data_IF_300076254218
#
_entry.id   IF_300076254218
#
_cell.length_a   1.000
_cell.length_b   1.000
_cell.length_c   1.000
_cell.angle_alpha   90.00
_cell.angle_beta   90.00
_cell.angle_gamma   90.00
#
_symmetry.space_group_name_H-M   'P 1'
#
loop_
_entity.id
_entity.type
_entity.pdbx_description
1 polymer ?
#
# COMPACT_ATOMS: atom_id res chain seq x y z
N UNK A 1 -9.50 14.28 10.41
CA UNK A 1 -8.97 13.40 9.08
C UNK A 1 -7.57 14.22 8.59
N UNK A 2 -6.62 13.52 8.49
CA UNK A 2 -5.31 14.52 7.88
C UNK A 2 -4.23 13.68 6.99
N UNK A 3 -3.86 14.13 5.85
CA UNK A 3 -2.44 13.20 5.09
C UNK A 3 -1.23 14.14 5.27
N UNK A 4 -0.40 13.09 5.18
CA UNK A 4 1.03 13.46 5.35
C UNK A 4 1.44 12.81 4.50
N UNK A 5 2.31 13.29 3.26
CA UNK A 5 2.95 12.40 2.07
C UNK A 5 4.23 12.53 2.27
N UNK A 6 4.63 11.52 1.85
CA UNK A 6 6.66 11.49 2.60
C UNK A 6 6.77 11.10 0.78
N UNK A 7 8.01 11.34 0.12
CA UNK A 7 9.04 11.52 -1.03
C UNK A 7 8.15 10.47 -1.77
N UNK A 8 8.43 9.44 -1.68
CA UNK A 8 8.63 8.57 -2.56
C UNK A 8 7.68 8.17 -3.78
N UNK A 9 6.38 8.77 -3.30
CA UNK A 9 5.26 8.69 -4.16
C UNK A 9 4.16 10.31 -4.36
N UNK A 10 4.52 11.50 -4.59
CA UNK A 10 3.96 12.69 -3.67
C UNK A 10 2.41 12.10 -4.20
N UNK A 11 2.80 11.95 -5.96
CA UNK A 11 1.82 12.49 -6.99
C UNK A 11 0.53 11.38 -6.61
N UNK A 12 0.53 10.12 -6.14
CA UNK A 12 -0.38 9.05 -5.54
C UNK A 12 -0.60 9.66 -4.07
N UNK A 13 -0.47 10.73 -2.90
CA UNK A 13 -0.71 11.11 -2.55
C UNK A 13 -1.68 12.31 -2.25
N UNK A 14 -1.16 13.04 -3.38
CA UNK A 14 -2.14 14.01 -4.31
C UNK A 14 -3.78 13.50 -4.44
N UNK A 15 -3.32 12.63 -5.62
CA UNK A 15 -4.85 11.83 -5.92
C UNK A 15 -5.87 11.81 -5.16
N UNK A 16 -4.95 10.85 -3.50
CA UNK A 16 -5.74 10.37 -2.76
C UNK A 16 -6.58 11.87 -1.70
N UNK A 17 -5.77 12.66 -1.59
CA UNK A 17 -6.15 13.71 -1.16
C UNK A 17 -7.16 14.25 -1.95
N UNK A 18 -6.83 14.31 -3.66
CA UNK A 18 -7.93 14.88 -4.17
C UNK A 18 -9.44 13.96 -4.01
N UNK A 19 -9.20 12.82 -4.33
CA UNK A 19 -10.49 12.43 -4.23
C UNK A 19 -11.36 12.36 -2.64
N UNK A 20 -10.30 12.45 -2.09
CA UNK A 20 -11.11 12.48 -0.20
C UNK A 20 -11.38 14.00 0.11
N UNK A 21 -11.25 14.61 -1.12
CA UNK A 21 -11.23 16.73 -0.69
C UNK A 21 -11.20 16.91 0.59
N UNK A 22 -9.75 16.53 0.65
CA UNK A 22 -9.03 16.72 1.46
C UNK A 22 -7.82 17.57 1.19
N UNK A 23 -6.56 18.03 1.93
CA UNK A 23 -5.77 18.83 1.76
C UNK A 23 -4.40 18.09 2.62
N UNK A 24 -3.17 17.84 1.86
CA UNK A 24 -2.03 17.66 2.44
C UNK A 24 -1.36 18.30 3.38
N UNK A 25 -1.15 18.00 4.36
CA UNK A 25 -0.56 18.56 5.57
C UNK A 25 0.51 19.22 5.04
N UNK A 26 0.97 20.47 5.33
CA UNK A 26 2.09 21.61 4.95
C UNK A 26 3.27 20.50 5.79
N UNK A 27 4.46 19.93 5.19
CA UNK A 27 5.71 19.27 5.80
C UNK A 27 7.00 19.85 4.89
N UNK A 28 8.00 19.34 5.66
CA UNK A 28 9.28 19.98 4.91
C UNK A 28 9.78 18.79 5.07
N UNK A 29 10.19 17.90 3.91
CA UNK A 29 11.06 16.37 4.26
C UNK A 29 12.26 16.95 3.47
N UNK A 30 13.74 16.88 3.95
CA UNK A 30 14.68 17.04 3.35
C UNK A 30 15.57 15.84 4.11
N UNK A 31 17.02 15.75 3.39
CA UNK A 31 18.10 14.92 3.87
C UNK A 31 19.36 15.97 3.66
N UNK A 32 19.91 15.34 4.92
CA UNK A 32 21.25 16.13 5.45
C UNK A 32 21.94 15.41 4.93
N UNK A 33 23.73 16.56 4.58
CA UNK A 33 24.60 16.35 3.47
C UNK A 33 25.08 14.94 3.79
N UNK A 34 24.85 14.24 4.76
CA UNK A 34 25.17 12.55 5.47
C UNK A 34 24.19 11.75 5.10
N UNK A 35 23.36 12.52 4.29
CA UNK A 35 21.54 11.51 4.01
C UNK A 35 20.71 11.47 5.22
N UNK A 36 20.79 12.00 6.22
CA UNK A 36 20.15 11.75 7.49
C UNK A 36 18.98 12.22 6.87
N UNK A 37 17.60 11.70 7.12
CA UNK A 37 15.89 12.12 6.96
C UNK A 37 16.56 13.39 8.12
N UNK A 38 15.29 14.33 7.68
CA UNK A 38 14.97 15.62 8.35
C UNK A 38 13.24 15.67 8.20
N UNK A 39 12.36 15.67 8.88
CA UNK A 39 10.83 15.72 9.10
C UNK A 39 10.51 17.15 9.98
N UNK A 40 10.06 17.96 9.15
CA UNK A 40 9.11 19.29 9.80
C UNK A 40 7.41 19.62 9.78
N UNK A 41 6.46 19.06 10.63
CA UNK A 41 5.38 19.44 10.42
C UNK A 41 4.73 20.35 10.73
N UNK A 42 4.42 21.49 9.42
CA UNK A 42 3.99 22.78 9.48
C UNK A 42 2.44 22.94 10.13
N UNK A 43 1.98 22.29 10.87
CA UNK A 43 0.66 22.18 11.11
C UNK A 43 0.59 21.44 12.88
N UNK A 44 -1.07 21.63 13.30
CA UNK A 44 -1.21 21.33 14.65
C UNK A 44 -1.76 19.95 14.40
N UNK A 45 -0.96 19.08 14.71
CA UNK A 45 -1.46 17.74 14.61
C UNK A 45 -2.53 17.04 15.95
N UNK A 46 -2.16 17.82 17.33
CA UNK A 46 -2.99 17.38 18.40
C UNK A 46 -4.25 17.04 18.02
N UNK A 47 -4.82 15.62 18.36
CA UNK A 47 -5.20 14.89 18.80
C UNK A 47 -6.16 14.36 17.12
N UNK A 48 -5.28 14.72 16.04
CA UNK A 48 -5.84 14.30 15.34
C UNK A 48 -5.73 12.94 14.11
N UNK A 49 -6.97 12.31 13.57
CA UNK A 49 -6.47 10.79 12.47
C UNK A 49 -5.81 11.45 11.66
N UNK A 50 -4.47 10.83 11.39
CA UNK A 50 -3.32 10.70 10.83
C UNK A 50 -3.10 9.93 9.73
N UNK A 51 -3.18 9.93 8.37
CA UNK A 51 -2.71 9.09 7.82
C UNK A 51 -1.21 9.43 7.06
N UNK A 52 -0.09 8.14 7.16
CA UNK A 52 1.10 8.54 6.94
C UNK A 52 1.39 7.79 5.16
N UNK A 53 0.74 8.50 4.14
CA UNK A 53 1.31 8.05 2.81
C UNK A 53 2.80 7.37 2.45
N UNK A 54 3.81 6.62 2.71
CA UNK A 54 4.58 6.71 2.09
C UNK A 54 5.02 5.34 1.61
N UNK A 55 5.52 4.83 0.23
CA UNK A 55 5.95 3.50 -0.02
C UNK A 55 7.36 3.11 0.32
N UNK A 56 7.73 1.92 0.54
CA UNK A 56 8.83 1.75 1.08
C UNK A 56 9.77 0.49 0.25
N UNK A 57 9.41 1.21 -1.21
CA UNK A 57 10.02 0.57 -2.43
C UNK A 57 11.62 1.16 -2.46
N UNK A 58 12.17 1.08 -3.46
CA UNK A 58 13.27 2.02 -4.04
C UNK A 58 13.79 2.83 -3.56
N UNK A 59 14.44 3.51 -3.35
CA UNK A 59 15.43 2.92 -2.11
C UNK A 59 15.04 2.43 -0.99
N UNK A 60 14.68 1.53 -0.78
CA UNK A 60 13.61 0.79 0.39
C UNK A 60 14.68 1.57 1.93
N UNK A 61 15.76 0.93 1.91
CA UNK A 61 15.91 1.81 3.43
C UNK A 61 15.85 3.25 3.94
N UNK A 62 16.30 3.87 2.77
CA UNK A 62 15.88 5.25 2.85
C UNK A 62 14.46 5.93 3.07
N UNK A 63 13.54 5.49 2.49
CA UNK A 63 12.24 5.31 2.35
C UNK A 63 11.61 4.64 3.86
N UNK A 64 11.79 3.10 4.35
CA UNK A 64 12.00 2.64 5.41
C UNK A 64 11.91 4.31 6.79
N UNK A 65 13.15 4.42 6.71
CA UNK A 65 13.38 5.46 7.58
C UNK A 65 12.68 6.59 7.34
N UNK A 66 12.91 7.31 6.49
CA UNK A 66 11.68 8.27 6.12
C UNK A 66 10.46 8.36 6.92
N UNK A 67 9.89 6.94 6.23
CA UNK A 67 8.31 6.59 7.51
C UNK A 67 8.51 6.74 8.76
N UNK A 68 9.53 5.91 9.64
CA UNK A 68 9.77 5.77 10.83
C UNK A 68 10.12 7.25 11.70
N UNK A 69 10.92 8.57 10.92
CA UNK A 69 10.89 9.70 11.61
C UNK A 69 9.93 10.33 11.28
N UNK A 70 8.98 10.31 10.23
CA UNK A 70 7.61 10.82 10.01
C UNK A 70 6.94 10.20 11.22
N UNK A 71 6.33 9.05 11.45
CA UNK A 71 5.74 7.95 13.04
C UNK A 71 6.32 8.76 13.67
N UNK A 72 7.52 9.34 14.29
CA UNK A 72 7.83 9.91 15.50
C UNK A 72 7.91 11.26 15.52
N UNK A 73 7.70 12.02 14.45
CA UNK A 73 7.21 13.35 14.36
C UNK A 73 5.91 13.56 14.74
N UNK A 74 5.06 12.67 14.10
CA UNK A 74 3.71 12.82 14.45
C UNK A 74 3.27 12.49 15.78
N UNK A 75 3.95 11.36 16.46
CA UNK A 75 3.70 10.96 17.65
C UNK A 75 4.24 12.16 18.62
N UNK A 76 5.18 12.29 18.70
CA UNK A 76 5.28 13.87 19.60
C UNK A 76 4.56 15.21 18.83
N UNK A 77 4.01 15.48 17.96
CA UNK A 77 3.08 16.10 17.25
C UNK A 77 1.32 16.11 18.44
N UNK A 78 1.84 14.66 19.01
CA UNK A 78 0.27 14.46 20.14
C UNK A 78 -0.58 14.29 19.04
N UNK A 79 -0.63 13.73 17.56
CA UNK A 79 -1.38 12.79 16.78
C UNK A 79 -2.22 12.06 17.66
N UNK A 80 -3.65 11.75 17.31
CA UNK A 80 -4.28 10.73 18.17
C UNK A 80 -4.39 9.15 18.20
N UNK A 81 -4.32 9.11 16.14
CA UNK A 81 -3.78 8.18 15.46
C UNK A 81 -3.14 8.15 14.74
N UNK A 82 -2.05 7.46 14.58
CA UNK A 82 -1.26 7.41 12.98
C UNK A 82 -1.48 6.24 12.35
N UNK A 83 -1.67 6.28 10.78
CA UNK A 83 -2.48 5.05 10.04
C UNK A 83 -1.07 5.17 8.82
N UNK A 84 -0.19 4.32 8.79
CA UNK A 84 0.62 3.82 8.02
C UNK A 84 0.72 3.19 6.57
N UNK A 85 -0.04 4.74 5.55
CA UNK A 85 0.07 3.78 4.63
C UNK A 85 1.05 3.77 3.45
N UNK A 86 1.32 1.90 3.34
CA UNK A 86 2.08 1.82 2.85
C UNK A 86 1.71 1.08 1.03
N UNK A 87 1.84 1.72 0.21
CA UNK A 87 1.51 0.92 -1.15
C UNK A 87 2.41 0.26 -1.76
N UNK A 88 3.30 -0.02 -0.68
CA UNK A 88 4.41 -0.86 -0.89
C UNK A 88 5.02 -1.16 0.40
N UNK A 89 5.32 -2.31 0.44
CA UNK A 89 5.82 -3.21 2.02
C UNK A 89 7.03 -3.05 1.79
N UNK A 90 7.89 -2.94 2.26
CA UNK A 90 9.51 -3.17 1.31
C UNK A 90 10.02 -4.29 2.56
N UNK A 91 10.88 -5.20 2.33
CA UNK A 91 11.46 -6.41 2.87
C UNK A 91 10.69 -7.53 3.00
N UNK A 92 9.12 -7.48 2.36
CA UNK A 92 7.79 -8.46 2.68
C UNK A 92 8.84 -9.90 2.07
N UNK A 93 9.67 -9.86 1.22
CA UNK A 93 10.34 -11.22 0.52
C UNK A 93 10.51 -12.49 1.76
N UNK A 94 11.47 -11.39 3.03
CA UNK A 94 12.17 -12.00 4.07
C UNK A 94 11.13 -12.63 4.85
N UNK A 95 9.82 -12.94 4.81
CA UNK A 95 8.83 -13.56 5.35
C UNK A 95 8.95 -14.50 6.67
N UNK A 96 10.06 -15.15 6.08
CA UNK A 96 10.66 -16.50 6.97
C UNK A 96 11.99 -16.68 6.95
N UNK A 97 12.47 -17.66 7.96
CA UNK A 97 13.90 -18.21 7.70
C UNK A 97 14.24 -18.82 6.44
N UNK A 98 14.88 -19.17 5.73
CA UNK A 98 15.01 -20.04 4.34
C UNK A 98 16.41 -20.75 4.82
N UNK A 99 17.22 -20.05 5.54
CA UNK A 99 18.99 -21.17 5.87
C UNK A 99 19.24 -20.66 7.13
N UNK A 100 19.71 -21.07 7.82
CA UNK A 100 20.33 -21.40 9.12
C UNK A 100 20.77 -20.34 9.29
N UNK A 101 20.14 -18.95 10.61
CA UNK A 101 21.30 -17.63 10.75
C UNK A 101 21.05 -16.70 9.94
N UNK A 102 19.88 -16.83 8.81
CA UNK A 102 19.05 -15.62 8.46
C UNK A 102 17.89 -14.75 9.11
N UNK A 103 18.02 -14.07 8.72
CA UNK A 103 16.51 -12.88 9.45
C UNK A 103 15.29 -13.14 8.67
N UNK A 104 14.21 -12.70 9.40
CA UNK A 104 13.06 -12.38 9.16
C UNK A 104 12.97 -11.25 8.65
N UNK A 105 13.10 -10.12 8.12
CA UNK A 105 13.22 -8.94 7.62
C UNK A 105 11.79 -8.10 7.58
N UNK A 106 11.02 -9.13 7.39
CA UNK A 106 9.46 -8.37 6.95
C UNK A 106 8.96 -8.31 8.90
N UNK A 107 9.31 -9.14 10.00
CA UNK A 107 9.06 -8.87 11.15
C UNK A 107 9.96 -7.79 11.75
N UNK A 108 11.21 -7.67 11.72
CA UNK A 108 11.90 -6.73 11.94
C UNK A 108 10.89 -5.33 11.70
N UNK A 109 10.77 -5.07 9.84
CA UNK A 109 10.41 -3.72 9.73
C UNK A 109 8.91 -3.69 10.25
N UNK A 110 8.12 -4.59 9.77
CA UNK A 110 7.15 -4.75 11.17
C UNK A 110 6.85 -3.79 12.33
N UNK A 111 7.95 -4.18 13.37
CA UNK A 111 8.55 -3.96 14.45
C UNK A 111 8.87 -2.62 14.39
N UNK A 112 9.51 -2.38 13.71
CA UNK A 112 10.28 -0.50 13.57
C UNK A 112 8.99 -0.12 13.39
N UNK A 113 8.30 -0.32 12.75
CA UNK A 113 6.47 0.71 12.51
C UNK A 113 6.02 0.56 13.46
N UNK A 114 5.97 -0.50 14.20
CA UNK A 114 4.79 -0.38 15.32
C UNK A 114 5.51 -0.05 16.71
N UNK A 115 6.43 0.25 16.93
CA UNK A 115 8.00 0.91 17.70
C UNK A 115 8.12 2.53 17.42
N UNK A 116 7.66 2.89 16.25
CA UNK A 116 7.89 4.35 15.89
C UNK A 116 6.78 4.81 16.22
N UNK A 117 5.79 4.37 16.45
CA UNK A 117 4.02 4.93 16.82
C UNK A 117 3.12 4.68 15.77
N UNK A 118 3.10 3.88 15.30
CA UNK A 118 1.45 3.34 13.84
C UNK A 118 0.91 2.58 14.93
N UNK A 119 -0.37 3.25 14.72
CA UNK A 119 -1.48 2.32 15.00
C UNK A 119 -2.02 1.58 14.47
N UNK A 120 -2.10 1.63 13.19
CA UNK A 120 -2.28 0.81 12.09
C UNK A 120 -1.66 0.73 11.02
N UNK A 121 -1.47 -0.12 9.72
CA UNK A 121 -0.91 -0.66 8.64
C UNK A 121 -2.16 -0.51 7.60
N UNK A 122 -1.81 0.17 6.40
CA UNK A 122 -2.67 -0.13 5.21
C UNK A 122 -1.60 -0.09 4.04
N UNK A 123 -1.61 -1.33 3.79
CA UNK A 123 -0.63 -2.11 2.55
C UNK A 123 -1.47 -2.19 1.67
N UNK A 124 -0.88 -2.86 0.09
CA UNK A 124 -1.10 -3.12 -0.75
C UNK A 124 -0.50 -4.62 -1.36
N UNK A 125 -0.91 -5.77 -2.06
CA UNK A 125 -0.51 -7.01 -2.57
C UNK A 125 0.66 -7.24 -1.40
N UNK A 126 0.05 -7.62 -0.13
CA UNK A 126 1.69 -8.38 0.20
C UNK A 126 2.01 -9.58 -0.12
N UNK A 127 3.21 -9.71 -0.54
CA UNK A 127 4.08 -10.71 -0.50
C UNK A 127 3.82 -12.34 -0.22
N UNK A 128 3.38 -12.26 0.93
CA UNK A 128 2.49 -13.46 1.82
C UNK A 128 1.52 -12.68 2.76
N UNK A 129 0.11 -13.26 2.88
CA UNK A 129 -0.99 -13.38 3.62
C UNK A 129 -0.62 -13.26 4.68
N UNK A 130 0.39 -14.21 5.15
CA UNK A 130 1.20 -14.08 7.36
C UNK A 130 2.02 -13.13 6.99
N UNK A 131 2.38 -12.13 6.70
CA UNK A 131 3.09 -11.12 6.90
C UNK A 131 2.01 -9.79 7.91
N UNK A 132 0.93 -10.31 7.80
CA UNK A 132 -0.51 -9.63 8.59
C UNK A 132 0.49 -9.75 10.10
N UNK A 133 0.27 -11.02 10.44
CA UNK A 133 0.58 -11.54 11.88
C UNK A 133 1.59 -10.74 11.77
N UNK A 134 2.89 -10.51 11.27
CA UNK A 134 3.76 -9.50 11.73
C UNK A 134 3.69 -8.35 12.51
N UNK A 135 3.03 -7.67 12.33
CA UNK A 135 2.39 -6.03 12.70
C UNK A 135 2.08 -6.80 13.90
N UNK A 136 1.84 -5.96 15.53
CA UNK A 136 1.22 -6.40 16.59
C UNK A 136 0.28 -5.06 16.36
N UNK A 137 -0.25 -4.55 15.72
CA UNK A 137 -0.94 -3.54 15.20
C UNK A 137 -2.11 -3.99 13.98
N UNK A 138 -2.73 -3.28 14.03
CA UNK A 138 -4.06 -3.96 12.78
C UNK A 138 -3.72 -3.47 11.83
N UNK A 139 -3.81 -4.57 10.81
CA UNK A 139 -2.91 -4.43 9.45
C UNK A 139 -4.47 -4.78 8.20
N UNK A 140 -4.64 -3.83 7.43
CA UNK A 140 -5.21 -4.01 6.36
C UNK A 140 -4.19 -4.42 4.91
N UNK A 141 -4.43 -5.44 4.56
CA UNK A 141 -4.05 -5.73 2.79
C UNK A 141 -4.76 -5.78 2.19
N UNK A 142 -4.75 -4.56 1.38
CA UNK A 142 -5.68 -4.45 -0.07
C UNK A 142 -5.25 -5.63 -1.08
N UNK A 143 -5.87 -5.26 -2.01
CA UNK A 143 -5.79 -6.15 -3.37
C UNK A 143 -5.91 -5.38 -4.71
N UNK A 144 -4.71 -5.13 -5.12
CA UNK A 144 -4.93 -4.34 -6.58
C UNK A 144 -5.69 -4.92 -7.70
N UNK A 145 -5.84 -6.54 -7.80
CA UNK A 145 -6.30 -7.55 -8.68
C UNK A 145 -7.39 -7.11 -9.46
N UNK A 146 -8.57 -6.30 -8.45
CA UNK A 146 -9.76 -6.59 -9.07
C UNK A 146 -9.96 -4.77 -9.67
N UNK A 147 -9.17 -4.09 -9.44
CA UNK A 147 -8.75 -2.63 -9.96
C UNK A 147 -8.27 -3.03 -11.51
N UNK A 148 -6.91 -4.14 -11.65
CA UNK A 148 -5.98 -4.16 -12.32
C UNK A 148 -6.80 -5.30 -13.77
N UNK A 149 -8.07 -6.10 -13.31
CA UNK A 149 -9.04 -6.88 -13.78
C UNK A 149 -9.99 -5.76 -14.41
N UNK A 150 -10.51 -5.21 -14.16
CA UNK A 150 -11.12 -3.80 -14.35
C UNK A 150 -10.82 -3.36 -15.10
N UNK A 151 -9.11 -2.38 -15.08
CA UNK A 151 -8.33 -1.71 -16.07
C UNK A 151 -8.55 -2.61 -17.31
N UNK A 152 -8.14 -3.60 -17.18
CA UNK A 152 -7.51 -4.69 -17.75
C UNK A 152 -8.75 -4.66 -19.30
N UNK A 153 -9.95 -4.32 -18.30
CA UNK A 153 -11.07 -5.30 -19.27
C UNK A 153 -11.31 -3.71 -20.16
N UNK A 154 -10.70 -3.16 -19.48
CA UNK A 154 -11.55 -1.43 -20.02
C UNK A 154 -10.40 -1.28 -20.72
N UNK A 155 -9.38 -1.35 -21.06
CA UNK A 155 -8.28 -1.01 -21.56
C UNK A 155 -8.25 -1.57 -22.66
N UNK A 156 -8.09 -2.67 -22.54
CA UNK A 156 -7.69 -3.88 -23.73
C UNK A 156 -8.48 -4.07 -25.34
N UNK A 157 -9.93 -4.01 -24.56
CA UNK A 157 -11.19 -4.52 -25.50
C UNK A 157 -11.12 -5.95 -25.43
N UNK A 158 -10.73 -6.58 -24.68
CA UNK A 158 -10.26 -8.24 -24.74
C UNK A 158 -11.16 -9.07 -24.88
N UNK A 159 -12.06 -9.70 -25.55
CA UNK A 159 -12.18 -11.15 -25.54
C UNK A 159 -11.61 -11.75 -24.69
N UNK A 160 -12.27 -12.47 -23.71
CA UNK A 160 -11.72 -12.86 -22.54
C UNK A 160 -10.71 -14.00 -22.61
N UNK A 161 -9.79 -14.41 -23.35
CA UNK A 161 -8.95 -15.35 -23.48
C UNK A 161 -7.60 -15.69 -23.51
N UNK A 162 -7.20 -13.52 -22.63
CA UNK A 162 -5.76 -13.60 -23.25
C UNK A 162 -4.80 -13.41 -21.90
N UNK A 163 -5.54 -13.94 -20.38
CA UNK A 163 -4.66 -13.33 -19.81
C UNK A 163 -3.27 -14.08 -19.54
N UNK A 164 -2.47 -13.36 -18.81
CA UNK A 164 -1.07 -13.30 -19.05
C UNK A 164 -0.82 -14.65 -18.17
N UNK A 165 0.68 -15.34 -18.23
CA UNK A 165 0.59 -16.26 -16.91
C UNK A 165 1.09 -15.22 -15.73
N UNK A 166 1.66 -14.81 -15.73
CA UNK A 166 2.03 -13.78 -14.51
C UNK A 166 0.55 -13.54 -13.94
N UNK A 167 -0.42 -12.44 -14.72
CA UNK A 167 -1.33 -12.65 -13.73
C UNK A 167 -2.42 -13.56 -13.19
N UNK A 168 -2.23 -14.49 -14.66
CA UNK A 168 -3.03 -15.83 -13.69
C UNK A 168 -2.61 -16.17 -12.16
N UNK A 169 -0.81 -16.38 -12.45
CA UNK A 169 -0.05 -16.90 -10.98
C UNK A 169 -0.57 -15.96 -9.68
N UNK A 170 -0.48 -14.60 -10.60
CA UNK A 170 -0.95 -13.75 -8.66
C UNK A 170 -2.41 -13.96 -8.23
N UNK A 171 -3.28 -14.26 -9.63
CA UNK A 171 -5.04 -14.79 -8.79
C UNK A 171 -4.68 -16.08 -8.49
N UNK A 172 -3.86 -16.91 -8.95
CA UNK A 172 -4.04 -18.71 -7.94
C UNK A 172 -3.29 -18.43 -6.59
N UNK A 173 -2.42 -17.26 -6.66
CA UNK A 173 -1.64 -17.14 -4.98
C UNK A 173 -2.49 -16.66 -4.01
N UNK A 174 -4.10 -15.90 -4.55
CA UNK A 174 -4.77 -15.55 -3.50
C UNK A 174 -6.46 -16.43 -3.57
N UNK A 175 -5.53 -17.60 -3.61
CA UNK A 175 -6.40 -18.67 -3.51
C UNK A 175 -7.77 -18.81 -4.49
N UNK A 176 -8.20 -18.11 -5.46
CA UNK A 176 -8.84 -18.74 -6.65
C UNK A 176 -8.50 -19.68 -7.05
N UNK A 177 -9.82 -20.70 -7.77
CA UNK A 177 -9.76 -21.65 -8.40
C UNK A 177 -9.51 -21.25 -10.06
N UNK A 178 -8.86 -21.95 -10.95
CA UNK A 178 -8.98 -21.93 -12.17
C UNK A 178 -10.69 -21.20 -12.84
N UNK A 179 -11.25 -22.59 -12.30
CA UNK A 179 -12.65 -21.93 -12.76
C UNK A 179 -13.17 -20.75 -12.14
N UNK A 180 -13.44 -20.66 -10.66
CA UNK A 180 -13.30 -19.79 -10.04
C UNK A 180 -13.18 -18.07 -11.23
N UNK A 181 -12.27 -18.69 -11.64
CA UNK A 181 -11.33 -17.20 -12.16
C UNK A 181 -12.31 -16.79 -13.65
N UNK A 182 -12.61 -17.99 -14.25
CA UNK A 182 -13.29 -18.17 -15.56
C UNK A 182 -14.57 -17.74 -15.57
N UNK A 183 -14.69 -18.58 -14.24
CA UNK A 183 -16.77 -17.95 -14.02
C UNK A 183 -16.70 -16.56 -13.56
N UNK A 184 -15.59 -15.69 -13.21
CA UNK A 184 -15.90 -14.44 -12.79
C UNK A 184 -15.61 -13.59 -14.09
N UNK A 185 -14.71 -13.81 -15.20
CA UNK A 185 -14.05 -13.57 -16.39
C UNK A 185 -15.55 -13.54 -16.97
N UNK A 186 -15.83 -14.21 -17.45
CA UNK A 186 -17.57 -14.54 -17.75
C UNK A 186 -18.42 -13.87 -17.74
N UNK A 187 -19.06 -13.66 -16.30
CA UNK A 187 -19.55 -13.08 -15.94
C UNK A 187 -19.41 -11.34 -16.31
N UNK A 188 -18.79 -11.13 -15.72
CA UNK A 188 -17.85 -9.80 -16.40
C UNK A 188 -17.79 -9.35 -17.46
N UNK A 189 -17.86 -10.17 -18.77
CA UNK A 189 -18.02 -9.93 -20.28
C UNK A 189 -19.37 -9.79 -20.60
N UNK A 190 -20.25 -10.81 -19.92
CA UNK A 190 -21.92 -11.06 -19.85
C UNK A 190 -22.74 -9.75 -19.93
N UNK A 191 -22.34 -9.19 -18.34
CA UNK A 191 -22.69 -7.58 -17.71
C UNK A 191 -22.64 -6.95 -18.93
N UNK A 192 -20.98 -6.99 -19.94
CA UNK A 192 -20.68 -6.03 -21.11
C UNK A 192 -21.60 -6.22 -22.10
N UNK A 193 -21.68 -6.71 -22.34
CA UNK A 193 -22.21 -7.60 -23.67
C UNK A 193 -24.12 -7.06 -23.86
N UNK A 194 -24.84 -6.61 -22.60
CA UNK A 194 -25.81 -6.20 -22.51
C UNK A 194 -26.37 -5.21 -22.59
N UNK A 195 -24.62 -4.15 -22.26
CA UNK A 195 -25.12 -2.66 -22.00
C UNK A 195 -24.75 -2.34 -23.70
N UNK A 196 -24.05 -2.98 -24.62
CA UNK A 196 -23.61 -2.50 -25.84
C UNK A 196 -24.75 -2.59 -27.02
N UNK A 197 -25.86 -3.06 -26.59
CA UNK A 197 -27.53 -3.01 -27.50
C UNK A 197 -28.48 -2.66 -27.29
N UNK A 198 -28.24 -1.32 -27.33
CA UNK A 198 -29.73 -0.52 -27.32
C UNK A 198 -30.14 -0.47 -28.69
N UNK A 199 -30.83 -0.61 -29.07
CA UNK A 199 -31.95 -0.74 -30.65
C UNK A 199 -31.64 -1.61 -31.59
N UNK A 200 -32.28 -2.84 -31.88
CA UNK A 200 -33.11 -3.35 -33.26
C UNK A 200 -34.46 -2.66 -32.87
#
# INVERSE_FOLDING_TARGET
>A
MKIVSGTNNPKLSEEIAKYLKTKIVNSNIKRFADSEVYIEINENMRGSEVFVIQGTSYPANDNIMELLVCIDALRRASAKNITAVLPYFGYARQDRKVTPRSPISAKLVANLITNAGANRVVTLDLHANQIQGXXDIPVDNLFAAPTFVKDXXXXLNLKAWYVSPQTLAVLKEQGQSEKGLMLTLQSLTKEDLVQENPRS
#
